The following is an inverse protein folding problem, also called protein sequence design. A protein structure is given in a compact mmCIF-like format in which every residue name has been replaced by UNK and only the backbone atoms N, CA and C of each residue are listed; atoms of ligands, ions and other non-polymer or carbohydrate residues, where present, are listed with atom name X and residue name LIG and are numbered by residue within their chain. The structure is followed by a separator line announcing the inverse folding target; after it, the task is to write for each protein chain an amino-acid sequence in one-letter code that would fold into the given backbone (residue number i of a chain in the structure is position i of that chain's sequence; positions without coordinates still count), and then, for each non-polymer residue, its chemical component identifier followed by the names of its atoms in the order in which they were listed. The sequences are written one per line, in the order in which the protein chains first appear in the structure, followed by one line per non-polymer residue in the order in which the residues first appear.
data_IF_611700438433
#
_entry.id   IF_611700438433
#
_cell.length_a   1.000
_cell.length_b   1.000
_cell.length_c   1.000
_cell.angle_alpha   90.00
_cell.angle_beta   90.00
_cell.angle_gamma   90.00
#
_symmetry.space_group_name_H-M   'P 1'
#
loop_
_entity.id
_entity.type
_entity.pdbx_description
1 polymer ?
#
# COMPACT_ATOMS: atom_id res chain seq x y z
N UNK A 1 26.08 13.27 27.45
CA UNK A 1 26.80 12.73 26.46
C UNK A 1 25.49 12.98 25.45
N UNK A 2 24.87 13.79 25.07
CA UNK A 2 23.65 14.36 23.92
C UNK A 2 23.88 13.90 22.79
N UNK A 3 23.77 11.97 22.11
CA UNK A 3 23.80 12.15 21.05
C UNK A 3 22.36 13.11 20.10
N UNK A 4 23.08 13.85 19.74
CA UNK A 4 21.95 14.65 19.09
C UNK A 4 21.94 14.16 17.41
N UNK A 5 20.91 13.33 17.51
CA UNK A 5 20.60 12.47 15.91
C UNK A 5 20.58 13.96 14.99
N UNK A 6 20.68 13.30 13.95
CA UNK A 6 20.78 14.44 12.80
C UNK A 6 19.27 14.97 12.26
N UNK A 7 18.96 15.91 12.45
CA UNK A 7 17.33 16.68 12.83
C UNK A 7 16.92 16.26 11.55
N UNK A 8 16.39 14.81 12.18
CA UNK A 8 15.27 14.20 11.23
C UNK A 8 14.32 14.72 10.57
N UNK A 9 13.76 15.11 8.98
CA UNK A 9 12.59 15.49 9.06
C UNK A 9 11.40 15.01 9.44
N UNK A 10 10.22 15.80 9.93
CA UNK A 10 9.17 15.26 10.45
C UNK A 10 7.94 15.54 9.13
N UNK A 11 7.39 14.75 9.20
CA UNK A 11 6.19 14.94 8.47
C UNK A 11 5.29 15.77 8.86
N UNK A 12 4.80 16.70 8.11
CA UNK A 12 3.81 18.46 7.95
C UNK A 12 2.24 17.66 8.34
N UNK A 13 1.90 16.51 8.15
CA UNK A 13 0.57 15.56 8.56
C UNK A 13 0.51 14.90 9.73
N UNK A 14 1.83 14.37 10.16
CA UNK A 14 1.71 13.26 11.24
C UNK A 14 2.83 13.73 12.19
N UNK A 15 2.63 14.75 12.64
CA UNK A 15 3.49 15.21 14.17
C UNK A 15 3.76 15.46 14.71
N UNK A 16 1.95 14.81 15.35
CA UNK A 16 1.72 15.28 16.76
C UNK A 16 2.14 15.04 17.94
N UNK A 17 2.53 16.02 19.01
CA UNK A 17 3.50 15.84 19.91
C UNK A 17 2.88 14.50 21.00
N UNK A 18 1.35 14.16 21.12
CA UNK A 18 1.26 12.82 22.05
C UNK A 18 0.83 11.58 21.36
N UNK A 19 1.26 11.80 20.06
CA UNK A 19 1.47 10.25 19.42
C UNK A 19 3.02 9.44 20.03
N UNK A 20 2.75 8.26 20.20
CA UNK A 20 2.85 7.31 21.22
C UNK A 20 4.63 6.30 20.08
N UNK A 21 4.05 6.24 18.81
CA UNK A 21 4.51 5.57 17.81
C UNK A 21 5.73 6.02 16.91
N UNK A 22 7.03 6.10 16.74
CA UNK A 22 7.66 6.64 15.18
C UNK A 22 7.46 5.55 14.16
N UNK A 23 7.38 6.49 12.99
CA UNK A 23 7.81 5.45 12.08
C UNK A 23 8.39 6.16 11.06
N UNK A 24 9.85 5.50 10.29
CA UNK A 24 10.52 6.18 9.43
C UNK A 24 10.81 5.87 8.46
N UNK A 25 10.32 6.82 7.29
CA UNK A 25 10.51 5.90 5.60
C UNK A 25 11.85 5.57 5.54
N UNK A 26 12.19 5.45 4.01
CA UNK A 26 13.32 4.84 3.24
C UNK A 26 14.46 6.14 2.83
N UNK A 27 13.28 7.40 2.94
CA UNK A 27 14.07 8.39 2.76
C UNK A 27 14.04 9.32 3.68
N UNK A 28 14.32 8.73 5.26
CA UNK A 28 14.46 9.43 6.36
C UNK A 28 13.55 10.66 7.01
N UNK A 29 12.23 10.54 6.25
CA UNK A 29 11.09 11.24 7.48
C UNK A 29 10.34 10.62 8.42
N UNK A 30 9.85 10.81 9.61
CA UNK A 30 9.58 10.93 10.72
C UNK A 30 8.31 10.50 11.05
N UNK A 31 7.31 9.85 11.18
CA UNK A 31 5.83 9.83 11.05
C UNK A 31 5.68 9.82 12.64
N UNK A 32 5.01 10.22 12.90
CA UNK A 32 4.13 10.22 15.01
C UNK A 32 2.78 9.68 14.28
N UNK A 33 2.61 8.36 14.93
CA UNK A 33 1.21 7.84 14.75
C UNK A 33 0.87 7.02 15.58
N UNK A 34 -0.41 7.35 16.83
CA UNK A 34 -1.13 7.09 17.86
C UNK A 34 -1.48 5.56 17.29
N UNK A 35 -0.74 4.82 18.43
CA UNK A 35 -1.10 3.35 18.51
C UNK A 35 -2.51 2.86 18.35
N UNK A 36 -3.29 3.40 19.18
CA UNK A 36 -4.33 3.32 19.87
C UNK A 36 -5.36 3.01 18.09
N UNK A 37 -4.86 3.92 16.98
CA UNK A 37 -5.93 3.36 15.91
C UNK A 37 -5.54 2.35 15.00
N UNK A 38 -4.17 2.13 15.29
CA UNK A 38 -3.56 1.16 14.82
C UNK A 38 -4.87 -0.33 15.03
N UNK A 39 -4.75 -0.70 16.04
CA UNK A 39 -5.83 -2.36 15.97
C UNK A 39 -7.33 -2.62 15.10
N UNK A 40 -7.70 -0.97 14.86
CA UNK A 40 -8.72 -1.08 14.43
C UNK A 40 -8.51 -0.86 12.67
N UNK A 41 -7.26 -0.33 12.50
CA UNK A 41 -7.24 -0.09 11.01
C UNK A 41 -6.20 -0.64 10.14
N UNK A 42 -5.26 -1.62 10.94
CA UNK A 42 -4.15 -2.39 10.38
C UNK A 42 -4.01 -3.50 11.34
N UNK A 43 -3.40 -4.39 10.13
CA UNK A 43 -2.75 -5.41 11.06
C UNK A 43 -1.12 -5.81 11.18
N UNK A 44 -0.02 -4.99 10.38
CA UNK A 44 0.68 -5.41 10.10
C UNK A 44 1.79 -4.57 10.49
N UNK A 45 1.44 -3.10 10.99
CA UNK A 45 2.57 -2.39 11.57
C UNK A 45 2.46 -2.87 13.04
N UNK A 46 1.41 -3.46 14.04
CA UNK A 46 1.61 -4.17 15.24
C UNK A 46 2.85 -5.03 15.44
N UNK A 47 2.66 -6.15 13.89
CA UNK A 47 3.36 -7.45 14.05
C UNK A 47 4.94 -7.00 14.16
N UNK A 48 5.14 -5.92 13.63
CA UNK A 48 6.89 -5.64 13.51
C UNK A 48 7.51 -4.80 15.24
N UNK A 49 6.22 -4.80 16.26
CA UNK A 49 6.49 -4.66 17.58
C UNK A 49 6.82 -5.54 18.60
N UNK A 50 6.92 -6.56 18.02
CA UNK A 50 7.78 -7.90 18.83
C UNK A 50 9.29 -7.82 19.60
N UNK A 51 9.90 -6.74 19.07
CA UNK A 51 10.96 -6.57 19.74
C UNK A 51 11.59 -4.92 20.34
N UNK A 52 10.67 -4.08 19.85
CA UNK A 52 11.15 -2.71 19.93
C UNK A 52 10.63 -1.74 20.99
N UNK A 53 9.99 -2.58 21.69
CA UNK A 53 9.76 -1.76 23.16
C UNK A 53 11.21 -1.50 24.23
N UNK A 54 12.18 -1.68 23.79
CA UNK A 54 13.02 -1.44 24.30
C UNK A 54 14.08 -0.60 23.41
N UNK A 55 13.89 0.23 22.37
CA UNK A 55 15.12 0.97 21.47
C UNK A 55 14.47 2.11 21.27
N UNK A 56 14.69 3.21 21.25
CA UNK A 56 14.09 4.83 21.01
C UNK A 56 14.41 5.19 19.87
N UNK A 57 14.58 4.47 18.79
CA UNK A 57 14.75 4.70 17.54
C UNK A 57 12.91 4.54 17.22
N UNK A 58 13.00 5.22 15.64
CA UNK A 58 12.07 4.94 15.16
C UNK A 58 12.10 3.77 13.81
N UNK A 59 10.75 2.85 14.30
CA UNK A 59 10.78 2.11 13.23
C UNK A 59 10.63 2.20 11.71
N UNK A 60 12.21 1.64 11.38
CA UNK A 60 12.32 2.04 9.60
C UNK A 60 11.25 1.03 8.84
N UNK A 61 11.01 1.72 7.66
CA UNK A 61 9.95 0.90 6.47
C UNK A 61 10.53 1.26 5.02
N UNK A 62 10.50 0.68 4.81
CA UNK A 62 10.64 0.61 3.24
C UNK A 62 10.22 1.35 2.32
N UNK A 63 9.41 1.97 2.61
CA UNK A 63 8.39 2.73 1.66
C UNK A 63 8.88 4.34 1.64
N UNK A 64 8.23 5.03 0.96
CA UNK A 64 8.83 6.70 0.42
C UNK A 64 7.74 7.08 1.49
N UNK A 65 8.18 8.60 2.13
CA UNK A 65 7.76 9.59 2.90
C UNK A 65 6.23 9.63 1.81
N UNK A 66 6.26 9.94 0.84
CA UNK A 66 5.16 10.00 0.04
C UNK A 66 3.74 8.97 -0.12
N UNK A 67 4.37 7.79 0.13
CA UNK A 67 3.56 6.14 0.02
C UNK A 67 3.09 6.13 1.67
N UNK A 68 3.74 6.72 2.53
CA UNK A 68 3.44 6.82 3.63
C UNK A 68 2.65 7.70 4.02
N UNK A 69 2.64 8.68 4.19
CA UNK A 69 1.96 10.12 4.02
C UNK A 69 0.50 9.77 3.67
N UNK A 70 0.16 9.10 2.52
CA UNK A 70 -1.26 8.73 1.90
C UNK A 70 -1.56 7.50 2.67
N UNK A 71 -0.73 6.14 3.05
CA UNK A 71 -1.00 4.72 3.87
C UNK A 71 -1.84 5.20 5.54
N UNK A 72 -0.82 6.43 5.79
CA UNK A 72 -0.92 7.09 7.42
C UNK A 72 -2.46 7.72 7.22
N UNK A 73 -3.29 8.09 6.07
CA UNK A 73 -4.06 8.59 6.33
C UNK A 73 -5.60 7.35 6.46
N UNK A 74 -5.06 6.73 5.63
CA UNK A 74 -5.84 5.56 6.07
C UNK A 74 -6.08 4.57 7.56
N UNK A 75 -5.30 4.95 8.44
CA UNK A 75 -4.93 4.48 9.93
C UNK A 75 -5.56 5.70 10.91
N UNK A 76 -5.73 6.96 10.53
CA UNK A 76 -6.08 8.38 11.63
C UNK A 76 -5.83 9.31 10.48
N UNK A 77 -6.79 10.14 11.43
CA UNK A 77 -6.96 11.86 10.73
C UNK A 77 -5.71 12.40 10.78
N UNK A 78 -4.76 13.09 10.20
CA UNK A 78 -4.26 14.24 10.28
C UNK A 78 -4.57 15.23 11.69
N UNK A 79 -3.52 15.79 12.14
CA UNK A 79 -3.62 15.99 13.69
C UNK A 79 -4.81 17.51 13.45
N UNK A 80 -4.78 18.02 12.43
CA UNK A 80 -4.91 19.47 12.41
C UNK A 80 -6.84 19.13 11.73
N UNK A 81 -7.32 18.25 11.15
CA UNK A 81 -8.33 18.10 10.51
C UNK A 81 -9.68 17.44 10.96
N UNK A 82 -10.97 18.65 11.14
CA UNK A 82 -12.50 18.97 11.62
C UNK A 82 -12.69 18.01 10.75
N UNK A 83 -12.28 18.02 8.71
CA UNK A 83 -13.25 17.80 8.38
C UNK A 83 -12.16 16.21 7.36
N UNK A 84 -12.11 15.25 8.43
CA UNK A 84 -11.24 14.48 7.78
C UNK A 84 -11.95 13.13 6.49
N UNK A 85 -11.10 13.16 5.12
CA UNK A 85 -11.80 12.34 4.52
C UNK A 85 -10.81 11.35 3.92
N UNK A 86 -11.14 10.53 3.48
CA UNK A 86 -9.92 9.58 2.84
C UNK A 86 -9.35 10.34 1.48
N UNK A 87 -7.86 10.20 1.54
CA UNK A 87 -7.57 10.65 0.15
C UNK A 87 -8.02 9.84 -0.85
N UNK A 88 -8.03 10.59 -2.12
CA UNK A 88 -8.96 10.14 -3.46
C UNK A 88 -7.75 9.39 -3.80
N UNK A 89 -7.90 8.28 -4.47
CA UNK A 89 -6.76 7.74 -4.86
C UNK A 89 -7.09 7.39 -7.15
N UNK A 90 -8.08 8.55 -7.03
CA UNK A 90 -8.19 8.39 -8.77
C UNK A 90 -7.08 9.37 -9.54
N UNK A 91 -6.51 10.23 -8.68
CA UNK A 91 -5.66 10.82 -9.43
C UNK A 91 -4.34 10.22 -9.46
N UNK A 92 -3.89 9.56 -8.70
CA UNK A 92 -2.94 8.82 -8.63
C UNK A 92 -2.32 8.05 -9.98
N UNK A 93 -1.00 8.67 -10.37
CA UNK A 93 -0.74 7.93 -11.18
C UNK A 93 -0.60 6.10 -11.31
N UNK A 94 -0.24 5.70 -12.24
CA UNK A 94 -0.41 4.05 -12.31
C UNK A 94 0.65 3.38 -11.32
N UNK A 95 2.01 3.93 -11.14
CA UNK A 95 3.17 3.43 -10.55
C UNK A 95 3.08 4.01 -9.10
N UNK A 96 2.39 5.01 -8.75
CA UNK A 96 2.31 5.27 -7.56
C UNK A 96 1.20 4.46 -6.76
N UNK A 97 0.19 4.19 -7.63
CA UNK A 97 -0.95 3.66 -7.41
C UNK A 97 -0.69 2.40 -7.13
N UNK A 98 0.10 1.33 -7.98
CA UNK A 98 0.40 -0.11 -7.24
C UNK A 98 1.43 0.08 -6.04
N UNK A 99 2.41 0.79 -5.79
CA UNK A 99 3.31 1.48 -4.86
C UNK A 99 2.35 1.11 -3.44
N UNK A 100 1.79 2.23 -3.87
CA UNK A 100 0.87 2.05 -2.49
C UNK A 100 -0.11 0.67 -2.31
N UNK A 101 -0.40 0.21 -3.22
CA UNK A 101 -1.98 -0.87 -3.07
C UNK A 101 -0.81 -2.10 -2.34
N UNK A 102 0.05 -2.14 -2.73
CA UNK A 102 1.24 -3.18 -2.50
C UNK A 102 1.82 -2.87 -1.16
N UNK A 103 1.75 -1.59 -0.41
CA UNK A 103 2.48 -1.30 0.89
C UNK A 103 0.54 -1.55 1.36
N UNK A 104 -0.08 -1.09 1.25
CA UNK A 104 -1.47 -1.42 1.86
C UNK A 104 -1.67 -2.98 2.32
N UNK A 105 -1.06 -3.93 1.31
CA UNK A 105 -1.49 -5.33 1.47
C UNK A 105 -0.33 -5.59 2.48
N UNK A 106 1.02 -5.40 2.43
CA UNK A 106 1.54 -5.71 3.37
C UNK A 106 1.72 -5.09 4.78
N UNK A 107 0.99 -3.68 4.49
CA UNK A 107 0.61 -3.52 6.57
C UNK A 107 -0.75 -3.85 6.84
N UNK A 108 -1.46 -4.25 5.45
CA UNK A 108 -2.98 -4.93 5.89
C UNK A 108 -3.89 -3.64 6.37
N UNK A 109 -3.40 -2.39 5.93
CA UNK A 109 -4.55 -1.34 5.73
C UNK A 109 -5.38 -1.48 4.92
N UNK A 110 -6.61 -2.07 6.07
CA UNK A 110 -8.13 -2.66 5.68
C UNK A 110 -8.73 -1.60 4.90
N UNK A 111 -8.97 -0.32 5.29
CA UNK A 111 -9.73 0.98 4.51
C UNK A 111 -9.05 1.23 2.80
N UNK A 112 -7.51 1.09 3.11
CA UNK A 112 -6.11 1.39 1.48
C UNK A 112 -6.91 0.61 0.66
N UNK A 113 -6.53 -0.56 1.45
CA UNK A 113 -6.71 -2.14 0.64
C UNK A 113 -8.22 -2.59 -0.24
N UNK A 114 -8.94 -2.02 0.39
CA UNK A 114 -10.68 -1.59 -0.07
C UNK A 114 -10.88 -0.64 -1.10
N UNK A 115 -10.14 0.33 -1.06
CA UNK A 115 -10.11 1.17 -1.41
C UNK A 115 -9.73 1.64 -3.32
N UNK A 116 -8.16 0.97 -2.85
CA UNK A 116 -7.14 0.09 -4.17
C UNK A 116 -8.24 -0.82 -4.99
N UNK A 117 -8.68 -2.08 -4.63
CA UNK A 117 -9.96 -3.13 -5.40
C UNK A 117 -10.52 -2.60 -5.47
N UNK A 118 -11.38 -1.10 -5.11
CA UNK A 118 -12.23 -0.93 -5.87
C UNK A 118 -11.79 0.23 -6.68
N UNK A 119 -11.10 0.63 -6.82
CA UNK A 119 -10.63 1.45 -8.23
C UNK A 119 -10.05 0.38 -9.21
N UNK A 120 -9.56 -0.84 -8.81
CA UNK A 120 -8.97 -1.66 -10.19
C UNK A 120 -10.05 -2.47 -10.74
N UNK A 121 -11.50 -2.38 -9.65
CA UNK A 121 -12.68 -3.05 -10.23
C UNK A 121 -13.18 -2.26 -10.80
N UNK A 122 -13.82 -0.61 -10.86
CA UNK A 122 -14.73 -0.07 -11.21
C UNK A 122 -14.19 1.44 -12.16
N UNK A 123 -12.61 1.46 -11.89
CA UNK A 123 -12.06 2.52 -12.93
C UNK A 123 -11.97 1.43 -14.50
N UNK A 124 -12.41 2.19 -15.24
CA UNK A 124 -12.34 1.37 -16.49
C UNK A 124 -10.96 1.56 -17.04
N UNK A 125 -10.74 3.48 -16.94
CA UNK A 125 -9.16 3.73 -17.51
C UNK A 125 -8.07 2.64 -16.79
N UNK A 126 -8.38 2.82 -15.69
CA UNK A 126 -7.00 1.61 -15.02
C UNK A 126 -7.09 0.44 -15.07
N UNK A 127 -8.44 -0.54 -15.54
CA UNK A 127 -8.64 -1.83 -16.06
C UNK A 127 -8.00 -1.98 -17.29
N UNK A 128 -8.47 -0.81 -18.52
CA UNK A 128 -7.92 -1.30 -19.67
C UNK A 128 -6.50 -0.97 -19.73
N UNK A 129 -5.76 0.12 -19.36
CA UNK A 129 -4.47 0.31 -19.07
C UNK A 129 -3.75 -0.60 -19.14
N UNK A 130 -4.23 -0.88 -17.69
CA UNK A 130 -2.81 -1.61 -16.87
C UNK A 130 -3.47 -3.08 -16.04
N UNK A 131 -4.26 -3.47 -17.18
CA UNK A 131 -4.44 -5.08 -16.68
C UNK A 131 -3.76 -5.94 -16.50
N UNK A 132 -2.75 -5.99 -16.67
CA UNK A 132 -1.76 -7.14 -16.53
C UNK A 132 -1.10 -6.97 -15.04
N UNK A 133 -0.96 -5.26 -14.75
CA UNK A 133 -0.47 -5.00 -12.93
C UNK A 133 -1.56 -5.15 -12.07
N UNK A 134 -2.90 -4.86 -12.54
CA UNK A 134 -4.15 -5.25 -12.19
C UNK A 134 -4.00 -6.84 -11.85
N UNK A 135 -4.05 -7.93 -12.73
CA UNK A 135 -3.56 -9.37 -12.93
C UNK A 135 -2.98 -9.91 -11.51
N UNK A 136 -1.43 -8.97 -11.81
CA UNK A 136 -0.28 -9.56 -11.04
C UNK A 136 -0.61 -9.04 -9.36
N UNK A 137 -1.15 -8.28 -9.01
CA UNK A 137 -1.62 -7.63 -7.97
C UNK A 137 -2.89 -8.47 -7.37
N UNK A 138 -3.71 -8.44 -8.24
CA UNK A 138 -5.03 -9.25 -7.75
C UNK A 138 -4.73 -10.61 -7.66
N UNK A 139 -3.82 -11.57 -8.24
CA UNK A 139 -3.65 -13.08 -8.21
C UNK A 139 -2.81 -12.87 -7.10
N UNK A 140 -1.54 -12.61 -6.74
CA UNK A 140 -0.70 -11.72 -5.23
C UNK A 140 -1.23 -12.10 -4.17
N UNK A 141 -2.59 -11.55 -4.23
CA UNK A 141 -3.17 -11.24 -2.68
C UNK A 141 -4.17 -11.72 -2.83
N UNK A 142 -4.84 -12.36 -3.63
CA UNK A 142 -5.88 -13.78 -3.66
C UNK A 142 -7.62 -12.84 -3.73
N UNK A 143 -7.32 -11.55 -4.60
CA UNK A 143 -8.51 -11.61 -5.28
C UNK A 143 -8.85 -12.26 -6.32
N UNK A 144 -9.56 -13.27 -6.37
CA UNK A 144 -10.44 -14.08 -7.37
C UNK A 144 -10.93 -13.16 -8.35
N UNK A 145 -12.26 -12.91 -7.80
CA UNK A 145 -13.19 -11.85 -8.76
C UNK A 145 -12.48 -10.66 -10.04
N UNK A 146 -11.45 -9.99 -9.17
CA UNK A 146 -10.35 -9.66 -9.50
C UNK A 146 -9.67 -9.93 -11.00
N UNK A 147 -8.72 -11.28 -10.70
CA UNK A 147 -7.97 -11.98 -11.40
C UNK A 147 -8.56 -12.64 -12.93
N UNK A 148 -9.84 -12.53 -12.66
CA UNK A 148 -11.17 -13.67 -13.71
C UNK A 148 -11.04 -11.84 -14.62
N UNK A 149 -11.75 -10.73 -14.10
CA UNK A 149 -11.84 -9.59 -14.38
C UNK A 149 -10.55 -9.55 -15.54
N UNK A 150 -9.40 -9.12 -14.95
CA UNK A 150 -8.03 -8.58 -15.45
C UNK A 150 -7.30 -9.72 -16.23
N UNK A 151 -7.66 -10.90 -16.44
CA UNK A 151 -7.37 -11.68 -17.07
C UNK A 151 -7.60 -11.64 -18.58
N UNK A 152 -8.67 -11.60 -18.63
CA UNK A 152 -9.68 -11.20 -19.77
C UNK A 152 -9.38 -9.84 -20.69
N UNK A 153 -9.35 -8.76 -19.97
CA UNK A 153 -8.54 -7.89 -20.42
C UNK A 153 -6.97 -7.78 -20.58
N UNK A 154 -6.24 -7.97 -19.88
CA UNK A 154 -4.76 -8.69 -20.41
C UNK A 154 -4.62 -9.34 -21.21
N UNK A 155 -5.19 -10.68 -22.10
CA UNK A 155 -5.23 -11.29 -23.17
C UNK A 155 -5.47 -10.47 -24.73
N UNK A 156 -6.65 -9.16 -24.12
CA UNK A 156 -7.20 -8.52 -25.47
C UNK A 156 -5.96 -7.06 -25.40
N UNK A 157 -5.37 -6.77 -24.52
CA UNK A 157 -4.48 -5.88 -24.85
C UNK A 157 -2.83 -5.87 -24.94
N UNK A 158 -2.77 -7.22 -24.61
CA UNK A 158 -1.32 -7.37 -24.27
C UNK A 158 -0.93 -8.99 -25.56
N UNK A 159 0.31 -9.04 -26.05
CA UNK A 159 0.49 -10.32 -26.27
C UNK A 159 1.42 -11.08 -25.66
N UNK A 160 1.59 -12.21 -26.00
CA UNK A 160 2.10 -13.30 -24.72
C UNK A 160 2.98 -13.39 -24.79
N UNK A 161 3.99 -12.49 -24.96
CA UNK A 161 5.68 -12.43 -24.99
C UNK A 161 5.54 -11.41 -23.58
N UNK A 162 4.87 -10.32 -24.02
CA UNK A 162 5.01 -9.12 -22.88
C UNK A 162 4.18 -9.94 -21.62
N UNK A 163 2.99 -10.98 -21.76
CA UNK A 163 2.80 -11.42 -20.62
C UNK A 163 3.46 -12.43 -20.01
N UNK A 164 4.35 -13.16 -20.71
CA UNK A 164 5.36 -14.15 -20.34
C UNK A 164 6.16 -13.65 -19.54
N UNK A 165 6.57 -12.71 -20.23
CA UNK A 165 7.98 -11.73 -19.35
C UNK A 165 7.46 -11.26 -18.15
N UNK A 166 6.22 -10.42 -18.03
CA UNK A 166 5.96 -9.47 -16.85
C UNK A 166 4.95 -9.93 -15.80
N UNK A 167 4.52 -11.54 -16.17
CA UNK A 167 3.71 -12.30 -15.22
C UNK A 167 4.86 -12.32 -13.96
N UNK A 168 4.34 -11.90 -12.76
CA UNK A 168 5.29 -11.70 -11.48
C UNK A 168 5.02 -12.81 -10.82
N UNK A 169 4.01 -13.68 -10.74
CA UNK A 169 3.42 -14.99 -10.50
C UNK A 169 3.86 -16.77 -10.96
N UNK A 170 4.70 -17.13 -10.38
CA UNK A 170 5.26 -18.57 -11.00
C UNK A 170 4.00 -19.02 -11.29
N UNK A 171 3.44 -20.05 -12.29
CA UNK A 171 2.79 -21.00 -12.06
C UNK A 171 0.71 -20.36 -13.00
N UNK A 172 0.94 -19.07 -12.65
CA UNK A 172 -0.32 -18.01 -13.00
C UNK A 172 -0.46 -18.55 -14.11
N UNK A 173 0.29 -18.67 -15.55
CA UNK A 173 0.25 -19.19 -16.77
C UNK A 173 -0.81 -20.13 -16.73
N UNK A 174 0.34 -21.14 -15.79
CA UNK A 174 -0.50 -22.91 -15.78
C UNK A 174 -1.87 -22.69 -15.19
N UNK A 175 -2.30 -22.64 -14.09
CA UNK A 175 -2.79 -22.53 -13.14
C UNK A 175 -4.51 -21.66 -14.47
N UNK A 176 -4.40 -20.95 -15.18
CA UNK A 176 -5.07 -20.31 -15.67
C UNK A 176 -5.15 -21.48 -16.95
N UNK A 177 -4.29 -21.97 -17.67
CA UNK A 177 -4.74 -23.10 -18.85
C UNK A 177 -5.71 -24.38 -18.47
N UNK A 178 -5.12 -24.38 -17.06
CA UNK A 178 -5.58 -25.63 -16.63
C UNK A 178 -7.10 -25.45 -16.06
N UNK A 179 -7.65 -23.86 -15.79
CA UNK A 179 -8.63 -23.74 -15.58
C UNK A 179 -9.83 -23.36 -16.51
N UNK A 180 -9.14 -23.32 -18.15
CA UNK A 180 -9.80 -23.63 -19.81
C UNK A 180 -9.87 -24.57 -20.19
N UNK A 181 -9.67 -25.85 -19.47
CA UNK A 181 -9.65 -27.34 -19.74
C UNK A 181 -10.77 -28.12 -18.63
#
# INVERSE_FOLDING_TARGET
MTNAHPNKTLSKIFCDSSADLEFESSDEVVFKIHSKHLPSTSFGFVMGEGDRASESQPAQLSESAEILELLFQFVEPPSESRHFQYPSLTELDPAHFFTLAEAAEKYIVFACMGMCATRMRFDTAMMEAHALDVLNHSFKHGYNDLVLTSIWRTLQNCNFELVAEKLTTPGLLAKWVRSQL
#
